data_IF_541791838845
#
_entry.id   IF_541791838845
#
_cell.length_a   1.000
_cell.length_b   1.000
_cell.length_c   1.000
_cell.angle_alpha   90.00
_cell.angle_beta   90.00
_cell.angle_gamma   90.00
#
_symmetry.space_group_name_H-M   'P 1'
#
loop_
_entity.id
_entity.type
_entity.pdbx_description
1 polymer ?
#
# COMPACT_ATOMS: atom_id res chain seq x y z
N UNK A 1 15.33 -27.50 56.87
CA UNK A 1 15.31 -26.34 55.59
C UNK A 1 16.59 -27.68 54.82
N UNK A 2 16.50 -27.31 53.33
CA UNK A 2 15.47 -26.96 52.72
C UNK A 2 14.36 -28.03 51.58
N UNK A 3 13.06 -27.91 51.56
CA UNK A 3 12.48 -28.56 50.00
C UNK A 3 12.86 -28.10 48.96
N UNK A 4 13.14 -28.68 48.02
CA UNK A 4 13.01 -28.17 46.48
C UNK A 4 11.53 -28.77 45.64
N UNK A 5 10.77 -27.85 45.58
CA UNK A 5 9.06 -28.23 45.04
C UNK A 5 9.93 -28.21 43.87
N UNK A 6 8.53 -29.32 42.66
CA UNK A 6 8.53 -29.56 41.39
C UNK A 6 6.86 -28.54 41.13
N UNK A 7 7.29 -28.02 39.86
CA UNK A 7 6.26 -27.59 38.77
C UNK A 7 7.00 -26.53 37.77
N UNK A 8 7.25 -27.32 36.55
CA UNK A 8 6.12 -27.57 35.65
C UNK A 8 5.39 -26.19 34.96
N UNK A 9 5.42 -26.34 33.44
CA UNK A 9 4.74 -25.63 32.27
C UNK A 9 5.45 -25.13 31.05
N UNK A 10 5.04 -26.18 29.89
CA UNK A 10 4.57 -24.92 28.88
C UNK A 10 6.43 -25.09 27.96
N UNK A 11 6.18 -25.61 26.64
CA UNK A 11 5.64 -25.21 25.16
C UNK A 11 6.28 -23.66 24.91
N UNK A 12 7.44 -24.19 23.89
CA UNK A 12 7.05 -24.17 22.56
C UNK A 12 8.05 -24.36 21.41
N UNK A 13 7.58 -25.24 20.98
CA UNK A 13 8.16 -25.64 19.68
C UNK A 13 8.14 -24.56 18.99
N UNK A 14 8.85 -24.41 18.17
CA UNK A 14 8.81 -23.35 17.30
C UNK A 14 9.13 -23.97 16.11
N UNK A 15 8.23 -23.85 15.30
CA UNK A 15 7.49 -24.53 14.23
C UNK A 15 8.35 -23.29 13.41
N UNK A 16 8.89 -24.67 11.88
CA UNK A 16 9.67 -23.57 10.85
C UNK A 16 8.56 -23.34 9.95
N UNK A 17 7.99 -21.83 9.30
CA UNK A 17 6.46 -20.87 9.12
C UNK A 17 6.91 -21.91 7.21
N UNK A 18 7.63 -22.51 6.54
CA UNK A 18 7.64 -22.74 5.26
C UNK A 18 7.60 -24.25 4.80
N UNK A 19 6.38 -25.19 5.11
CA UNK A 19 6.38 -26.73 4.51
C UNK A 19 5.61 -26.62 2.95
N UNK A 20 6.64 -26.77 1.75
CA UNK A 20 5.03 -26.60 0.48
C UNK A 20 4.83 -28.36 0.59
N UNK A 21 3.81 -28.07 0.10
CA UNK A 21 2.89 -29.44 -0.17
C UNK A 21 2.82 -29.29 -1.30
N UNK A 22 2.75 -30.82 -1.72
CA UNK A 22 2.51 -31.52 -3.11
C UNK A 22 3.70 -31.84 -3.87
N UNK A 23 4.50 -32.42 -4.67
CA UNK A 23 3.15 -33.53 -5.17
C UNK A 23 3.71 -33.67 -6.90
N UNK A 24 3.88 -34.84 -6.75
CA UNK A 24 4.37 -36.03 -8.36
C UNK A 24 5.39 -34.89 -8.92
N UNK A 25 6.74 -35.57 -8.97
CA UNK A 25 7.14 -36.70 -10.09
C UNK A 25 7.70 -35.69 -11.46
N UNK A 26 8.91 -34.63 -10.96
CA UNK A 26 10.26 -34.77 -11.84
C UNK A 26 11.61 -34.64 -11.27
N UNK A 27 12.38 -35.97 -11.38
CA UNK A 27 13.56 -36.11 -10.73
C UNK A 27 14.48 -35.13 -11.13
N UNK A 28 14.26 -33.45 -10.98
CA UNK A 28 15.33 -33.06 -10.49
C UNK A 28 16.98 -33.60 -9.68
N UNK A 29 17.69 -33.75 -9.99
CA UNK A 29 18.94 -34.07 -9.71
C UNK A 29 18.91 -32.82 -8.47
N UNK A 30 18.54 -32.60 -7.45
CA UNK A 30 18.72 -31.06 -6.17
C UNK A 30 20.06 -31.67 -5.50
N UNK A 31 21.27 -31.46 -5.95
CA UNK A 31 22.14 -31.62 -5.15
C UNK A 31 21.98 -30.61 -4.43
N UNK A 32 21.26 -30.95 -3.03
CA UNK A 32 21.26 -30.18 -2.18
C UNK A 32 22.50 -29.98 -1.17
N UNK A 33 23.22 -28.87 -1.44
CA UNK A 33 24.29 -28.75 -1.17
C UNK A 33 23.67 -28.43 0.40
N UNK A 34 24.25 -29.16 1.34
CA UNK A 34 24.20 -29.30 2.92
C UNK A 34 24.87 -27.82 3.24
N UNK A 35 24.46 -26.37 3.73
CA UNK A 35 24.65 -25.86 3.68
C UNK A 35 24.59 -25.97 5.44
N UNK A 36 25.54 -25.41 6.33
CA UNK A 36 25.32 -25.44 8.05
C UNK A 36 24.93 -24.63 8.69
N UNK A 37 24.43 -23.85 7.82
CA UNK A 37 23.01 -22.88 8.72
C UNK A 37 23.77 -21.91 9.40
N UNK A 38 25.20 -21.48 9.31
CA UNK A 38 26.23 -20.74 9.63
C UNK A 38 26.48 -19.38 8.92
N UNK A 39 26.32 -18.12 9.51
CA UNK A 39 26.49 -16.70 9.48
C UNK A 39 27.58 -17.27 8.36
N UNK A 40 27.25 -15.62 6.98
CA UNK A 40 28.41 -15.46 6.33
C UNK A 40 29.37 -14.34 6.79
N UNK A 41 30.29 -14.40 6.73
CA UNK A 41 31.06 -12.97 6.85
C UNK A 41 32.12 -12.20 5.72
N UNK A 42 32.06 -11.25 5.53
CA UNK A 42 32.93 -10.41 4.39
C UNK A 42 34.27 -10.54 4.97
N UNK A 43 35.54 -11.09 4.01
CA UNK A 43 36.94 -11.09 3.87
C UNK A 43 37.29 -10.79 2.77
N UNK A 44 38.55 -10.02 3.13
CA UNK A 44 39.61 -9.39 1.74
C UNK A 44 40.46 -10.88 1.21
N UNK A 45 39.89 -11.21 0.04
CA UNK A 45 40.90 -12.12 -1.07
C UNK A 45 41.81 -11.86 -2.11
N UNK A 46 42.66 -12.19 -1.52
CA UNK A 46 43.76 -12.10 -2.45
C UNK A 46 43.87 -13.38 -3.35
N UNK A 47 43.76 -13.51 -4.73
CA UNK A 47 43.90 -14.24 -5.65
C UNK A 47 44.78 -14.07 -7.00
N UNK A 48 46.41 -14.36 -6.90
CA UNK A 48 47.05 -14.44 -7.97
C UNK A 48 47.59 -12.76 -8.31
N UNK A 49 47.43 -11.88 -7.42
CA UNK A 49 47.77 -10.31 -7.26
C UNK A 49 46.19 -9.53 -6.87
N UNK A 50 45.17 -10.15 -7.75
CA UNK A 50 43.69 -9.93 -7.67
C UNK A 50 43.06 -9.51 -6.29
N UNK A 51 43.11 -8.68 -6.09
CA UNK A 51 41.88 -8.35 -4.85
C UNK A 51 40.62 -7.86 -4.82
N UNK A 52 39.97 -8.74 -4.34
CA UNK A 52 38.13 -8.82 -3.96
C UNK A 52 38.12 -8.90 -2.83
N UNK A 53 36.67 -8.75 -2.15
CA UNK A 53 36.10 -8.45 -1.11
C UNK A 53 34.68 -10.12 -1.81
N UNK A 54 34.89 -10.86 -0.73
CA UNK A 54 34.14 -11.79 -0.55
C UNK A 54 33.39 -12.27 0.69
N UNK A 55 32.40 -13.20 0.53
CA UNK A 55 31.69 -13.46 1.43
C UNK A 55 31.46 -14.82 2.00
N UNK A 56 32.02 -15.45 2.83
CA UNK A 56 32.37 -17.11 3.32
C UNK A 56 31.31 -17.08 4.50
N UNK A 57 30.83 -18.50 4.95
CA UNK A 57 29.98 -19.31 5.82
C UNK A 57 31.24 -19.40 6.64
N UNK A 58 30.95 -18.86 7.95
CA UNK A 58 31.77 -18.74 8.96
C UNK A 58 32.18 -19.75 9.12
N UNK A 59 31.57 -21.00 9.40
CA UNK A 59 32.28 -22.51 9.26
C UNK A 59 33.29 -22.76 8.60
N UNK A 60 33.78 -22.35 7.07
CA UNK A 60 34.64 -22.29 6.19
C UNK A 60 35.70 -21.16 6.75
N UNK A 61 36.03 -20.54 7.36
CA UNK A 61 36.81 -19.75 8.12
C UNK A 61 37.48 -20.17 9.25
N UNK A 62 36.59 -20.67 10.16
CA UNK A 62 36.78 -20.79 11.52
C UNK A 62 36.32 -22.46 12.31
N UNK A 63 37.00 -22.75 12.72
CA UNK A 63 36.76 -24.24 13.10
C UNK A 63 35.86 -24.13 14.03
N UNK A 64 34.82 -24.04 13.94
CA UNK A 64 33.46 -24.74 14.13
C UNK A 64 33.04 -26.03 14.23
N UNK A 65 33.82 -27.39 13.89
CA UNK A 65 33.68 -28.64 13.86
C UNK A 65 32.23 -29.17 12.30
N UNK A 66 31.77 -27.66 11.68
CA UNK A 66 30.80 -28.19 11.03
C UNK A 66 31.64 -28.11 9.85
N UNK A 67 31.23 -29.52 8.67
CA UNK A 67 31.56 -29.81 7.50
C UNK A 67 30.79 -28.81 6.74
N UNK A 68 31.70 -27.95 5.86
CA UNK A 68 30.42 -26.61 5.14
C UNK A 68 30.65 -26.88 3.88
N UNK A 69 30.01 -27.44 2.40
CA UNK A 69 30.21 -26.54 1.31
C UNK A 69 29.42 -25.97 0.74
N UNK A 70 29.25 -24.51 1.28
CA UNK A 70 28.69 -23.39 0.72
C UNK A 70 30.13 -22.86 -0.40
N UNK A 71 29.25 -21.97 -1.23
CA UNK A 71 30.17 -21.53 -2.33
C UNK A 71 30.27 -20.22 -1.82
N UNK A 72 31.55 -20.04 -2.58
CA UNK A 72 32.02 -18.05 -1.92
C UNK A 72 31.13 -17.39 -2.96
N UNK A 73 30.97 -16.04 -2.40
CA UNK A 73 30.06 -15.51 -2.80
C UNK A 73 30.79 -14.04 -3.04
N UNK A 74 30.39 -13.43 -4.63
CA UNK A 74 31.32 -12.09 -4.48
C UNK A 74 30.36 -10.59 -3.94
N UNK A 75 30.81 -10.23 -3.30
CA UNK A 75 30.41 -8.59 -2.81
C UNK A 75 29.66 -8.05 -3.81
N UNK A 76 29.89 -7.58 -5.05
CA UNK A 76 29.26 -7.14 -5.78
C UNK A 76 27.76 -7.94 -6.46
N UNK A 77 27.90 -9.34 -6.52
CA UNK A 77 26.65 -10.51 -6.53
C UNK A 77 25.76 -10.12 -5.44
N UNK A 78 26.26 -10.01 -4.23
CA UNK A 78 25.33 -9.73 -3.39
C UNK A 78 24.82 -8.24 -3.78
N UNK A 79 25.43 -7.14 -3.84
CA UNK A 79 25.08 -5.73 -4.39
C UNK A 79 23.79 -6.30 -4.95
N UNK A 80 24.12 -6.61 -6.42
CA UNK A 80 23.44 -6.52 -7.55
C UNK A 80 21.92 -7.28 -7.17
N UNK A 81 22.26 -8.40 -6.48
CA UNK A 81 20.80 -9.58 -6.16
C UNK A 81 20.00 -8.50 -4.86
N UNK A 82 20.52 -7.94 -4.08
CA UNK A 82 19.63 -6.94 -3.05
C UNK A 82 19.28 -5.59 -3.90
N UNK A 83 19.58 -5.14 -4.72
CA UNK A 83 19.16 -4.12 -5.76
C UNK A 83 18.13 -4.73 -6.56
N UNK A 84 18.39 -6.01 -7.00
CA UNK A 84 17.66 -6.53 -8.08
C UNK A 84 16.07 -7.09 -7.04
N UNK A 85 16.04 -7.42 -6.00
CA UNK A 85 15.40 -7.94 -4.82
C UNK A 85 14.40 -6.50 -4.77
N UNK A 86 14.87 -5.68 -4.06
CA UNK A 86 14.65 -4.52 -3.70
C UNK A 86 13.49 -3.58 -4.94
N UNK A 87 14.13 -3.66 -6.06
CA UNK A 87 13.51 -3.19 -7.31
C UNK A 87 11.91 -4.16 -7.80
N UNK A 88 12.13 -5.50 -7.78
CA UNK A 88 11.10 -6.59 -7.58
C UNK A 88 9.96 -6.14 -6.95
N UNK A 89 10.53 -5.77 -5.13
CA UNK A 89 9.41 -5.13 -3.94
C UNK A 89 8.73 -4.31 -4.40
N UNK A 90 9.45 -3.11 -5.50
CA UNK A 90 8.86 -1.71 -5.51
C UNK A 90 8.23 -1.57 -6.84
N UNK A 91 8.68 -3.15 -7.25
CA UNK A 91 7.75 -3.36 -9.03
C UNK A 91 6.50 -4.21 -8.81
N UNK A 92 6.24 -4.71 -7.28
CA UNK A 92 5.02 -5.19 -7.27
C UNK A 92 4.39 -4.08 -6.61
N UNK A 93 4.43 -2.39 -6.66
CA UNK A 93 3.88 -1.31 -6.31
C UNK A 93 3.01 -0.98 -7.58
N UNK A 94 2.52 -1.66 -8.88
CA UNK A 94 2.00 -1.47 -10.05
C UNK A 94 0.44 -1.93 -9.47
N UNK A 95 0.74 -2.72 -9.17
CA UNK A 95 -0.80 -3.74 -8.44
C UNK A 95 -1.43 -2.32 -7.70
N UNK A 96 -0.49 -1.73 -6.36
CA UNK A 96 -0.65 -0.72 -5.59
C UNK A 96 -0.90 -0.04 -6.08
N UNK A 97 -0.44 0.75 -6.88
CA UNK A 97 -0.69 2.48 -8.21
C UNK A 97 -2.02 1.88 -8.65
N UNK A 98 -2.37 1.05 -8.97
CA UNK A 98 -4.17 0.64 -9.44
C UNK A 98 -4.74 0.99 -8.47
N UNK A 99 -4.82 0.45 -7.49
CA UNK A 99 -5.82 0.33 -5.98
C UNK A 99 -5.99 1.65 -5.57
N UNK A 100 -4.70 2.15 -5.77
CA UNK A 100 -4.55 3.75 -5.49
C UNK A 100 -5.13 4.73 -6.21
N UNK A 101 -5.08 4.43 -7.47
CA UNK A 101 -6.13 5.24 -8.54
C UNK A 101 -7.18 5.03 -8.40
N UNK A 102 -8.38 3.80 -8.09
CA UNK A 102 -8.94 3.71 -7.87
C UNK A 102 -9.95 4.26 -6.99
N UNK A 103 -8.99 4.16 -6.04
CA UNK A 103 -9.86 4.93 -4.90
C UNK A 103 -9.51 6.05 -4.66
N UNK A 104 -9.12 7.11 -5.08
CA UNK A 104 -8.51 8.45 -5.57
C UNK A 104 -9.95 8.76 -6.09
N UNK A 105 -10.01 7.71 -7.53
CA UNK A 105 -11.02 8.56 -8.55
C UNK A 105 -12.32 8.40 -7.72
N UNK A 106 -12.91 7.26 -7.30
CA UNK A 106 -14.05 7.13 -6.69
C UNK A 106 -14.21 8.36 -5.80
N UNK A 107 -13.39 8.60 -5.33
CA UNK A 107 -13.31 10.12 -4.09
C UNK A 107 -13.81 11.25 -4.64
N UNK A 108 -13.21 11.21 -6.25
CA UNK A 108 -13.44 12.78 -6.73
C UNK A 108 -14.67 12.43 -7.27
N UNK A 109 -15.06 11.55 -7.83
CA UNK A 109 -16.19 11.17 -8.62
C UNK A 109 -18.01 11.64 -7.49
N UNK A 110 -17.54 11.34 -6.51
CA UNK A 110 -18.92 11.34 -5.25
C UNK A 110 -18.60 12.65 -4.80
N UNK A 111 -17.64 13.65 -5.30
CA UNK A 111 -17.72 15.21 -5.05
C UNK A 111 -18.40 15.34 -5.91
N UNK A 112 -18.62 15.48 -7.54
CA UNK A 112 -19.26 16.12 -8.31
C UNK A 112 -20.54 15.33 -8.22
N UNK A 113 -21.18 15.68 -7.28
CA UNK A 113 -22.76 15.38 -7.40
C UNK A 113 -23.75 16.35 -7.25
N UNK A 114 -24.27 16.32 -8.23
CA UNK A 114 -24.96 17.68 -9.21
C UNK A 114 -25.98 18.23 -8.25
N UNK A 115 -26.07 18.66 -7.04
CA UNK A 115 -26.84 18.74 -5.71
C UNK A 115 -27.10 20.10 -6.53
N UNK A 116 -25.98 21.16 -6.48
CA UNK A 116 -26.10 22.81 -7.07
C UNK A 116 -27.21 22.75 -8.21
N UNK A 117 -26.74 22.03 -9.04
CA UNK A 117 -27.43 22.20 -10.31
C UNK A 117 -28.92 21.22 -9.98
N UNK A 118 -29.41 20.50 -9.10
CA UNK A 118 -30.87 20.23 -8.93
C UNK A 118 -31.50 21.20 -7.97
N UNK A 119 -30.98 22.17 -7.28
CA UNK A 119 -31.35 23.15 -6.42
C UNK A 119 -31.62 23.95 -7.21
N UNK A 120 -30.49 24.85 -8.13
CA UNK A 120 -30.84 25.65 -9.26
C UNK A 120 -32.36 25.44 -9.97
N UNK A 121 -32.29 24.14 -10.93
CA UNK A 121 -33.77 23.56 -11.67
C UNK A 121 -34.58 23.97 -10.43
N UNK A 122 -34.76 23.52 -9.41
CA UNK A 122 -36.08 23.52 -8.33
C UNK A 122 -36.16 25.01 -7.90
N UNK A 123 -35.47 25.74 -7.33
CA UNK A 123 -35.34 27.03 -7.64
C UNK A 123 -36.30 27.92 -8.96
N UNK A 124 -35.74 27.57 -10.32
CA UNK A 124 -36.10 28.19 -11.69
C UNK A 124 -37.48 27.84 -11.36
N UNK A 125 -38.64 26.71 -11.03
CA UNK A 125 -39.31 25.86 -11.15
C UNK A 125 -40.41 26.92 -10.12
N UNK A 126 -39.82 26.68 -8.80
CA UNK A 126 -40.51 27.72 -7.80
C UNK A 126 -40.82 28.96 -8.10
N UNK A 127 -40.10 29.66 -8.86
CA UNK A 127 -39.66 31.02 -9.02
C UNK A 127 -41.11 31.78 -10.15
N UNK A 128 -40.77 30.86 -11.30
CA UNK A 128 -42.01 30.67 -12.06
C UNK A 128 -43.75 30.62 -11.34
N UNK A 129 -43.61 29.50 -10.57
CA UNK A 129 -44.92 29.36 -9.40
C UNK A 129 -45.01 30.54 -8.62
N UNK A 130 -44.10 31.06 -8.83
CA UNK A 130 -44.00 32.76 -7.75
C UNK A 130 -44.58 33.63 -8.23
N UNK A 131 -44.33 33.98 -9.50
CA UNK A 131 -44.99 34.56 -9.99
C UNK A 131 -46.64 34.53 -10.56
N UNK A 132 -46.83 33.66 -11.05
CA UNK A 132 -47.95 32.89 -11.66
C UNK A 132 -49.30 33.33 -10.44
N UNK A 133 -48.54 32.40 -9.15
CA UNK A 133 -49.23 32.98 -7.93
C UNK A 133 -49.75 34.31 -7.68
N UNK A 134 -48.62 35.09 -7.97
CA UNK A 134 -48.45 36.80 -7.75
C UNK A 134 -49.57 37.15 -8.79
N UNK A 135 -49.82 36.84 -9.91
CA UNK A 135 -50.60 37.41 -11.07
C UNK A 135 -52.03 36.93 -10.69
N UNK A 136 -52.13 35.71 -9.63
CA UNK A 136 -53.73 35.09 -9.16
C UNK A 136 -54.42 36.07 -8.33
N UNK A 137 -53.11 36.66 -7.24
CA UNK A 137 -53.62 37.26 -6.09
C UNK A 137 -54.18 35.90 -5.24
N UNK A 138 -53.29 34.90 -5.56
CA UNK A 138 -53.52 33.74 -4.38
C UNK A 138 -51.93 33.64 -3.32
N UNK A 139 -52.20 33.16 -1.98
CA UNK A 139 -51.31 32.91 -1.18
C UNK A 139 -50.22 31.93 -1.92
N UNK A 140 -49.26 32.78 -1.49
CA UNK A 140 -47.64 31.90 -2.13
C UNK A 140 -46.71 31.93 -0.89
N UNK A 141 -47.11 32.11 0.73
CA UNK A 141 -45.96 32.37 1.60
C UNK A 141 -45.20 31.11 1.66
N UNK A 142 -45.86 30.02 1.45
CA UNK A 142 -45.20 28.79 1.66
C UNK A 142 -44.50 28.64 0.36
N UNK A 143 -44.69 29.20 -1.22
CA UNK A 143 -43.72 29.06 -1.80
C UNK A 143 -42.43 29.79 -1.58
N UNK A 144 -42.84 31.14 -0.85
CA UNK A 144 -41.49 32.12 -0.77
C UNK A 144 -40.50 31.87 0.28
N UNK A 145 -41.07 30.81 1.56
CA UNK A 145 -40.25 30.27 2.32
C UNK A 145 -39.40 29.21 1.57
N UNK A 146 -39.88 28.69 0.76
CA UNK A 146 -39.28 27.55 0.06
C UNK A 146 -38.55 27.76 -0.76
N UNK A 147 -38.86 28.54 -1.65
CA UNK A 147 -37.22 29.42 -2.40
C UNK A 147 -36.42 30.22 -1.08
N UNK A 148 -36.20 30.73 -0.28
CA UNK A 148 -35.72 31.09 1.47
C UNK A 148 -34.79 29.85 1.50
N UNK A 149 -35.36 28.95 1.96
CA UNK A 149 -34.54 27.20 2.53
C UNK A 149 -33.65 26.93 1.08
N UNK A 150 -34.30 27.00 -0.19
CA UNK A 150 -33.16 26.33 -0.95
C UNK A 150 -32.50 26.99 -1.38
N UNK A 151 -32.51 28.21 -1.16
CA UNK A 151 -31.16 29.12 -1.50
C UNK A 151 -30.26 29.31 -0.34
N UNK A 152 -30.81 28.55 1.36
CA UNK A 152 -29.65 28.61 2.26
C UNK A 152 -29.13 27.29 1.91
N UNK A 153 -29.62 26.05 1.47
CA UNK A 153 -29.31 24.76 1.21
C UNK A 153 -28.25 25.08 -0.36
N UNK A 154 -28.29 25.69 -1.06
CA UNK A 154 -27.88 26.22 -2.40
C UNK A 154 -26.17 26.88 -1.58
N UNK A 155 -26.31 27.93 -0.79
CA UNK A 155 -24.78 28.20 -0.40
C UNK A 155 -24.42 27.50 0.67
N UNK A 156 -24.60 26.73 1.25
CA UNK A 156 -23.92 25.57 2.34
C UNK A 156 -23.60 24.71 0.82
N UNK A 157 -24.30 24.17 -0.03
CA UNK A 157 -23.66 23.05 -0.97
C UNK A 157 -22.56 23.55 -1.88
N UNK A 158 -22.38 25.13 -2.36
CA UNK A 158 -21.33 26.06 -2.77
C UNK A 158 -20.17 26.22 -1.52
N UNK A 159 -20.51 26.27 -0.57
CA UNK A 159 -19.27 26.58 0.60
C UNK A 159 -18.88 24.92 1.18
N UNK A 160 -19.35 24.01 0.75
CA UNK A 160 -19.04 22.72 1.00
C UNK A 160 -17.96 22.42 -0.25
N UNK A 161 -18.24 22.41 -1.67
CA UNK A 161 -17.46 22.66 -2.51
C UNK A 161 -16.25 23.33 -2.74
N UNK A 162 -16.38 24.58 -2.56
CA UNK A 162 -15.14 25.55 -2.15
C UNK A 162 -14.08 25.25 -1.29
N UNK A 163 -15.07 24.36 -0.28
CA UNK A 163 -13.91 23.76 0.80
C UNK A 163 -13.16 22.25 0.44
N UNK A 164 -13.82 21.71 -0.92
CA UNK A 164 -13.85 20.33 -1.26
C UNK A 164 -12.45 20.62 -2.29
N UNK A 165 -12.60 22.05 -3.41
CA UNK A 165 -12.10 22.15 -4.51
C UNK A 165 -10.22 22.09 -4.05
N UNK A 166 -9.77 22.46 -3.33
CA UNK A 166 -8.54 22.47 -2.47
C UNK A 166 -8.24 20.98 -2.68
N UNK A 167 -8.72 20.43 -1.90
CA UNK A 167 -8.53 18.84 -1.73
C UNK A 167 -8.52 18.67 -3.90
N UNK A 168 -9.36 18.44 -3.87
CA UNK A 168 -9.52 18.24 -5.51
C UNK A 168 -8.16 18.39 -6.42
N UNK A 169 -7.50 19.49 -6.38
CA UNK A 169 -6.48 20.36 -6.47
C UNK A 169 -5.52 19.33 -6.64
N UNK A 170 -5.06 19.15 -5.05
CA UNK A 170 -4.11 18.32 -4.66
C UNK A 170 -4.14 16.98 -4.68
N UNK A 171 -5.22 16.34 -5.17
CA UNK A 171 -5.24 15.00 -5.73
C UNK A 171 -5.08 15.00 -6.96
N UNK A 172 -5.42 15.84 -7.90
CA UNK A 172 -5.30 15.73 -9.16
C UNK A 172 -3.35 16.44 -9.73
N UNK A 173 -2.77 16.45 -8.73
CA UNK A 173 -1.32 16.83 -8.56
C UNK A 173 -0.77 15.47 -7.71
N UNK A 174 -1.31 15.05 -7.24
CA UNK A 174 -0.94 13.56 -6.65
C UNK A 174 -0.97 12.39 -8.24
N UNK A 175 -2.66 12.54 -8.77
CA UNK A 175 -2.41 11.33 -10.38
C UNK A 175 -1.28 12.03 -11.09
N UNK A 176 -0.65 13.45 -11.23
CA UNK A 176 -0.37 14.09 -12.01
C UNK A 176 1.55 13.20 -11.87
N UNK A 177 1.75 13.56 -10.36
CA UNK A 177 3.00 12.78 -9.90
C UNK A 177 3.37 11.04 -10.20
N UNK A 178 2.00 10.44 -9.79
CA UNK A 178 1.56 8.75 -9.81
C UNK A 178 2.23 8.56 -11.57
N UNK A 179 1.82 9.16 -12.25
CA UNK A 179 2.00 8.64 -14.35
C UNK A 179 3.06 9.67 -14.68
N UNK A 180 4.31 10.08 -13.55
CA UNK A 180 5.30 10.96 -14.27
C UNK A 180 6.59 9.46 -14.54
#
# INVERSE_FOLDING_TARGET
MRLSAVSGVGGSKSLPLFAPETGVGLRAKSRSFKRCGEIYRRVHWNNRGKKSIVWRCVSRLENTGLACHSRTVQEDMIGLATVDAINKLLGQKDDFLITLKENIETVISETDNNIVSEIDKKLEELQKDLLRLANSKEDYNDIADEIYRLREERHKALAEEAGKKGSKQRLEDMEKFINE
#
